data_IF_929337240466
#
_entry.id   IF_929337240466
#
_cell.length_a   1.000
_cell.length_b   1.000
_cell.length_c   1.000
_cell.angle_alpha   90.00
_cell.angle_beta   90.00
_cell.angle_gamma   90.00
#
_symmetry.space_group_name_H-M   'P 1'
#
loop_
_entity.id
_entity.type
_entity.pdbx_description
1 polymer ?
#
# COMPACT_ATOMS: atom_id res chain seq x y z
N UNK A 1 -3.73 26.17 -4.33
CA UNK A 1 -3.12 24.91 -3.90
C UNK A 1 -4.36 23.75 -4.46
N UNK A 2 -3.94 23.07 -5.28
CA UNK A 2 -4.92 22.49 -6.37
C UNK A 2 -3.84 21.00 -6.79
N UNK A 3 -2.49 20.25 -6.18
CA UNK A 3 -1.61 19.79 -7.03
C UNK A 3 -1.60 18.48 -6.16
N UNK A 4 -2.24 18.52 -5.06
CA UNK A 4 -1.93 16.77 -3.96
C UNK A 4 -3.46 16.31 -4.50
N UNK A 5 -4.60 16.96 -4.98
CA UNK A 5 -5.25 16.22 -5.35
C UNK A 5 -5.26 14.54 -6.70
N UNK A 6 -4.40 15.86 -7.56
CA UNK A 6 -4.21 14.79 -8.85
C UNK A 6 -3.11 13.49 -8.76
N UNK A 7 -2.48 13.43 -8.01
CA UNK A 7 -1.32 12.68 -7.35
C UNK A 7 -1.83 11.43 -7.13
N UNK A 8 -2.57 11.85 -5.76
CA UNK A 8 -3.57 10.84 -5.27
C UNK A 8 -4.41 10.01 -6.35
N UNK A 9 -5.23 10.54 -7.01
CA UNK A 9 -5.67 10.02 -7.83
C UNK A 9 -5.19 8.92 -9.24
N UNK A 10 -4.17 9.76 -9.95
CA UNK A 10 -3.34 9.16 -10.58
C UNK A 10 -2.81 7.52 -9.79
N UNK A 11 -2.47 7.39 -8.63
CA UNK A 11 -1.67 6.43 -8.03
C UNK A 11 -2.95 5.54 -7.94
N UNK A 12 -3.93 6.24 -7.31
CA UNK A 12 -5.36 5.01 -6.84
C UNK A 12 -5.74 4.59 -7.93
N UNK A 13 -5.77 4.98 -9.42
CA UNK A 13 -6.05 4.80 -10.34
C UNK A 13 -5.11 3.53 -11.22
N UNK A 14 -3.94 3.98 -11.20
CA UNK A 14 -2.96 2.72 -11.48
C UNK A 14 -3.15 1.66 -10.37
N UNK A 15 -3.05 1.85 -9.49
CA UNK A 15 -3.34 0.65 -8.36
C UNK A 15 -4.16 -0.18 -8.69
N UNK A 16 -5.55 0.75 -8.94
CA UNK A 16 -6.90 -0.17 -9.24
C UNK A 16 -7.18 -0.63 -10.39
N UNK A 17 -6.36 0.29 -11.60
CA UNK A 17 -5.80 -0.93 -13.06
C UNK A 17 -5.15 -2.22 -12.59
N UNK A 18 -4.27 -2.18 -11.57
CA UNK A 18 -3.24 -3.51 -11.56
C UNK A 18 -3.93 -4.60 -11.05
N UNK A 19 -4.85 -4.31 -10.25
CA UNK A 19 -5.93 -5.08 -9.37
C UNK A 19 -6.35 -5.42 -10.63
N UNK A 20 -7.51 -4.02 -11.32
CA UNK A 20 -8.49 -4.69 -12.13
C UNK A 20 -7.67 -5.71 -13.15
N UNK A 21 -6.87 -5.64 -13.54
CA UNK A 21 -6.02 -6.19 -14.94
C UNK A 21 -5.47 -7.61 -14.16
N UNK A 22 -5.65 -7.90 -13.20
CA UNK A 22 -5.20 -8.84 -12.20
C UNK A 22 -6.60 -10.51 -11.33
N UNK A 23 -7.38 -9.82 -12.82
CA UNK A 23 -8.56 -11.08 -12.69
C UNK A 23 -8.23 -12.29 -12.64
N UNK A 24 -7.32 -12.91 -11.79
CA UNK A 24 -6.82 -14.05 -11.63
C UNK A 24 -5.28 -14.77 -12.07
N UNK A 25 -4.90 -13.18 -11.50
CA UNK A 25 -3.61 -13.37 -11.86
C UNK A 25 -2.82 -13.37 -10.45
N UNK A 26 -2.33 -14.35 -9.69
CA UNK A 26 -1.19 -13.55 -8.62
C UNK A 26 -0.40 -12.27 -8.96
N UNK A 27 -0.35 -11.26 -8.02
CA UNK A 27 0.52 -10.43 -8.16
C UNK A 27 2.24 -10.91 -7.94
N UNK A 28 2.45 -10.75 -8.84
CA UNK A 28 4.50 -10.87 -8.72
C UNK A 28 5.05 -10.30 -7.57
N UNK A 29 6.12 -10.70 -7.11
CA UNK A 29 6.86 -9.91 -6.04
C UNK A 29 7.38 -8.67 -6.93
N UNK A 30 7.75 -8.68 -8.17
CA UNK A 30 8.28 -7.75 -8.86
C UNK A 30 7.00 -6.54 -9.10
N UNK A 31 5.95 -6.84 -9.46
CA UNK A 31 4.53 -5.91 -9.20
C UNK A 31 4.16 -5.53 -7.96
N UNK A 32 4.30 -6.19 -6.74
CA UNK A 32 4.06 -5.52 -5.49
C UNK A 32 5.24 -4.71 -5.37
N UNK A 33 6.40 -4.43 -5.35
CA UNK A 33 7.48 -3.74 -5.11
C UNK A 33 7.34 -2.11 -5.97
N UNK A 34 6.71 -2.67 -7.28
CA UNK A 34 6.54 -1.14 -7.82
C UNK A 34 5.19 -0.12 -7.66
N UNK A 35 4.36 -1.17 -7.07
CA UNK A 35 3.19 -0.94 -6.19
C UNK A 35 3.80 0.32 -4.78
N UNK A 36 4.51 -0.64 -4.01
CA UNK A 36 4.86 0.23 -2.84
C UNK A 36 5.80 1.20 -3.13
N UNK A 37 6.37 1.27 -4.33
CA UNK A 37 7.45 2.20 -4.31
C UNK A 37 6.36 3.41 -5.40
N UNK A 38 5.33 3.28 -5.89
CA UNK A 38 4.74 3.87 -5.90
C UNK A 38 3.98 4.98 -4.91
N UNK A 39 3.67 4.32 -4.02
CA UNK A 39 3.20 4.69 -2.65
C UNK A 39 3.66 5.21 -1.90
N UNK A 40 5.49 5.25 -1.89
CA UNK A 40 6.42 5.60 -0.59
C UNK A 40 6.49 7.30 -1.96
N UNK A 41 6.41 7.09 -3.12
CA UNK A 41 6.66 8.35 -3.49
C UNK A 41 5.42 9.39 -3.45
N UNK A 42 3.78 9.03 -3.11
CA UNK A 42 2.52 9.33 -3.16
C UNK A 42 2.80 10.06 -1.23
N UNK A 43 2.97 9.05 -0.29
CA UNK A 43 3.44 10.02 0.81
C UNK A 43 4.20 10.58 1.19
N UNK A 44 5.52 10.83 -0.11
CA UNK A 44 6.40 11.84 0.00
C UNK A 44 6.14 13.49 0.78
N UNK A 45 6.45 13.46 1.63
CA UNK A 45 6.49 15.23 2.25
C UNK A 45 5.23 15.13 3.44
N UNK A 46 5.01 14.13 3.73
CA UNK A 46 3.51 14.41 5.22
C UNK A 46 4.24 13.32 5.90
N UNK A 47 5.09 13.82 7.31
CA UNK A 47 5.29 13.70 8.68
C UNK A 47 4.33 12.78 9.34
N UNK A 48 2.98 13.14 8.91
CA UNK A 48 1.88 11.86 10.45
C UNK A 48 1.78 10.95 9.06
N UNK A 49 3.14 9.94 7.99
CA UNK A 49 2.34 9.12 7.45
C UNK A 49 3.75 8.31 7.53
N UNK A 50 5.14 8.63 8.19
CA UNK A 50 6.09 8.53 8.26
C UNK A 50 6.57 6.80 8.97
N UNK A 51 5.49 6.80 9.77
CA UNK A 51 5.26 5.23 10.55
C UNK A 51 4.74 4.51 8.90
N UNK A 52 4.00 4.45 7.90
CA UNK A 52 3.43 3.81 7.23
C UNK A 52 4.45 3.59 6.04
N UNK A 53 4.96 4.91 6.18
CA UNK A 53 6.16 4.94 4.86
C UNK A 53 8.02 3.42 5.07
N UNK A 54 7.87 3.71 6.67
CA UNK A 54 8.63 2.63 7.09
C UNK A 54 8.23 1.22 7.33
N UNK A 55 6.92 1.00 7.11
CA UNK A 55 6.49 -0.64 6.72
C UNK A 55 6.28 -0.73 5.80
N UNK A 56 6.04 0.11 4.39
CA UNK A 56 6.08 -0.03 3.40
C UNK A 56 8.16 -0.50 3.03
N UNK A 57 8.85 0.13 3.48
CA UNK A 57 9.99 -0.08 2.50
C UNK A 57 10.47 -0.99 4.09
N UNK A 58 10.03 -1.84 4.78
CA UNK A 58 9.90 -2.99 5.63
C UNK A 58 9.10 -4.38 4.34
N UNK A 59 8.04 -4.30 4.13
CA UNK A 59 7.70 -4.43 2.93
C UNK A 59 8.75 -5.08 1.90
N UNK A 60 8.86 -3.92 1.22
CA UNK A 60 9.84 -4.06 0.06
C UNK A 60 10.87 -4.91 0.21
N UNK A 61 11.30 -4.41 1.14
CA UNK A 61 12.62 -5.24 1.71
C UNK A 61 12.49 -6.64 2.05
N UNK A 62 11.17 -7.20 2.84
CA UNK A 62 10.75 -8.32 2.68
C UNK A 62 10.56 -9.28 1.23
N UNK A 63 10.00 -8.29 0.61
CA UNK A 63 9.68 -9.27 -0.87
C UNK A 63 10.84 -9.32 -2.00
N UNK A 64 11.52 -8.51 -2.05
CA UNK A 64 13.27 -8.26 -2.59
C UNK A 64 14.41 -9.21 -1.54
N UNK A 65 14.27 -9.96 -0.62
CA UNK A 65 14.71 -11.00 0.04
C UNK A 65 15.13 -11.79 -0.71
N UNK A 66 16.49 -12.55 -0.99
CA UNK A 66 16.74 -13.96 -1.58
C UNK A 66 16.23 -14.95 -1.46
N UNK A 67 15.43 -15.06 -0.14
CA UNK A 67 14.56 -16.37 0.16
C UNK A 67 13.43 -15.28 0.60
N UNK A 68 12.43 -15.00 0.42
CA UNK A 68 11.16 -14.02 0.79
C UNK A 68 10.18 -15.15 1.79
N UNK A 69 10.00 -14.52 2.96
CA UNK A 69 9.25 -15.25 4.15
C UNK A 69 7.89 -14.98 4.04
N UNK A 70 7.21 -15.86 3.59
CA UNK A 70 6.11 -15.52 2.86
C UNK A 70 4.64 -15.44 4.00
N UNK A 71 4.94 -15.88 4.81
CA UNK A 71 4.16 -15.65 6.32
C UNK A 71 4.68 -14.11 7.07
N UNK A 72 6.13 -14.26 7.06
CA UNK A 72 6.29 -12.39 7.69
C UNK A 72 5.88 -11.00 6.60
N UNK A 73 5.69 -11.77 5.01
CA UNK A 73 5.33 -10.86 4.00
C UNK A 73 3.95 -10.52 4.31
N UNK A 74 2.75 -11.72 4.50
CA UNK A 74 2.01 -11.67 5.48
C UNK A 74 1.43 -11.00 6.35
N UNK A 75 2.15 -10.79 7.45
CA UNK A 75 1.98 -10.17 8.64
C UNK A 75 2.12 -8.80 8.13
N UNK A 76 3.58 -8.35 7.70
CA UNK A 76 3.48 -6.84 7.12
C UNK A 76 2.20 -6.55 6.37
N UNK A 77 1.87 -7.18 5.43
CA UNK A 77 0.76 -6.84 4.78
C UNK A 77 -0.48 -6.08 5.48
N UNK A 78 -0.92 -7.47 6.44
CA UNK A 78 -1.90 -7.34 7.50
C UNK A 78 -1.51 -6.07 8.24
N UNK A 79 -0.81 -5.87 8.77
CA UNK A 79 -0.07 -4.72 9.63
C UNK A 79 -0.37 -3.26 8.99
N UNK A 80 0.13 -3.31 7.99
CA UNK A 80 0.21 -1.97 6.50
C UNK A 80 -1.21 -1.76 6.41
N UNK A 81 -1.86 -2.46 6.29
CA UNK A 81 -3.64 -2.24 6.26
C UNK A 81 -4.32 -1.81 7.26
N UNK A 82 -4.25 -2.37 8.30
CA UNK A 82 -4.72 -2.19 9.53
C UNK A 82 -3.93 -0.35 10.40
N UNK A 83 -2.82 -0.39 9.85
CA UNK A 83 -2.48 0.93 10.37
C UNK A 83 -2.81 2.33 8.78
N UNK A 84 -3.12 1.66 7.85
CA UNK A 84 -3.51 2.79 6.99
C UNK A 84 -4.87 2.70 6.82
N UNK A 85 -5.95 2.28 7.57
CA UNK A 85 -7.40 2.26 7.67
C UNK A 85 -7.66 2.75 9.15
N UNK A 86 -6.29 2.84 9.92
CA UNK A 86 -6.40 3.99 11.56
C UNK A 86 -6.16 5.03 10.96
N UNK A 87 -5.08 5.31 10.33
CA UNK A 87 -4.66 6.84 9.55
C UNK A 87 -6.05 7.41 9.05
N UNK A 88 -6.75 6.89 8.07
CA UNK A 88 -7.84 6.96 7.34
C UNK A 88 -8.87 7.44 8.57
N UNK A 89 -9.01 6.80 9.25
CA UNK A 89 -9.95 6.72 10.06
C UNK A 89 -9.71 8.02 11.51
N UNK A 90 -8.57 8.53 11.85
CA UNK A 90 -8.50 9.46 12.68
C UNK A 90 -8.76 10.82 12.24
N UNK A 91 -9.67 11.18 13.01
CA UNK A 91 -10.14 12.66 12.65
C UNK A 91 -9.28 13.78 12.52
N UNK A 92 -7.69 13.79 12.88
CA UNK A 92 -6.43 14.77 12.33
C UNK A 92 -6.10 14.21 11.18
N UNK A 93 -6.77 13.31 10.80
CA UNK A 93 -6.54 13.46 9.15
C UNK A 93 -7.41 14.22 8.16
N UNK A 94 -6.78 15.70 7.82
CA UNK A 94 -7.69 16.50 6.99
C UNK A 94 -7.28 16.24 5.63
N UNK A 95 -8.30 15.32 5.12
CA UNK A 95 -8.61 14.78 4.04
C UNK A 95 -7.94 14.48 2.85
N UNK A 96 -6.56 14.54 3.06
CA UNK A 96 -5.39 14.79 1.87
C UNK A 96 -5.46 13.49 1.42
N UNK A 97 -5.30 12.23 2.33
CA UNK A 97 -5.38 10.87 1.85
C UNK A 97 -6.34 9.97 2.82
N UNK A 98 -6.83 10.34 2.87
CA UNK A 98 -7.93 8.83 3.33
C UNK A 98 -8.55 8.24 2.80
N UNK A 99 -8.90 8.69 1.06
CA UNK A 99 -9.58 7.82 0.41
C UNK A 99 -8.07 6.83 -0.18
N UNK A 100 -7.04 7.21 -0.42
CA UNK A 100 -5.77 6.20 -0.83
C UNK A 100 -5.71 5.59 0.22
N UNK A 101 -5.84 5.93 1.28
CA UNK A 101 -5.14 4.84 2.52
C UNK A 101 -6.34 3.42 2.49
N UNK A 102 -7.60 4.01 2.46
CA UNK A 102 -8.43 3.21 2.60
C UNK A 102 -8.46 2.10 1.62
N UNK A 103 -8.00 2.57 0.26
CA UNK A 103 -8.06 1.71 -0.77
C UNK A 103 -6.76 0.90 -0.30
N UNK A 104 -5.84 1.26 -0.32
CA UNK A 104 -4.42 0.46 0.02
C UNK A 104 -4.84 -0.42 1.03
N UNK A 105 -5.39 -0.54 2.11
CA UNK A 105 -5.86 -1.50 2.85
C UNK A 105 -6.46 -2.30 2.51
N UNK A 106 -7.67 -2.36 1.46
CA UNK A 106 -8.61 -3.25 1.17
C UNK A 106 -7.53 -3.73 0.15
N UNK A 107 -6.65 -3.79 -0.59
CA UNK A 107 -5.63 -3.98 -1.79
C UNK A 107 -4.75 -5.20 -1.00
N UNK A 108 -4.05 -4.31 0.43
CA UNK A 108 -3.08 -5.11 0.92
C UNK A 108 -3.58 -6.47 1.77
N UNK A 109 -4.72 -6.16 1.82
CA UNK A 109 -5.67 -7.41 2.63
C UNK A 109 -6.04 -8.55 1.65
N UNK A 110 -6.21 -8.04 0.52
CA UNK A 110 -6.97 -8.76 -0.30
C UNK A 110 -5.45 -9.94 -0.81
N UNK A 111 -4.11 -8.80 -0.99
CA UNK A 111 -2.99 -9.43 -1.28
C UNK A 111 -2.73 -10.74 -0.24
N UNK A 112 -2.96 -10.18 1.29
CA UNK A 112 -2.40 -10.87 2.38
C UNK A 112 -3.17 -12.33 2.32
N UNK A 113 -4.49 -12.29 2.24
CA UNK A 113 -5.33 -13.04 1.48
C UNK A 113 -5.35 -14.45 1.15
N UNK A 114 -4.49 -13.79 -0.23
CA UNK A 114 -3.86 -15.10 -1.62
C UNK A 114 -3.11 -15.31 -1.20
N UNK A 115 -1.70 -14.91 -0.05
CA UNK A 115 -0.64 -15.52 0.06
C UNK A 115 -0.96 -16.64 1.16
N UNK A 116 -1.88 -16.43 2.09
CA UNK A 116 -1.90 -17.29 3.11
C UNK A 116 -2.81 -19.08 2.82
N UNK A 117 -3.77 -18.42 1.38
CA UNK A 117 -4.47 -19.42 0.86
C UNK A 117 -3.27 -20.51 0.20
#
# INVERSE_FOLDING_TARGET
MLSSNTYEQNVLSDTLALFRNSDGYMLTPSQGVLLIDSWLQVLEGDPNIDEIKGQLDELRTAIQAEQPDTLYIGSLLNSLAEKSENIASDDNSEGTWTGGLVSLARILRNVSEKINE
#
